data_IF_993657945249
#
_entry.id   IF_993657945249
#
_cell.length_a   1.000
_cell.length_b   1.000
_cell.length_c   1.000
_cell.angle_alpha   90.00
_cell.angle_beta   90.00
_cell.angle_gamma   90.00
#
_symmetry.space_group_name_H-M   'P 1'
#
loop_
_entity.id
_entity.type
_entity.pdbx_description
1 polymer ?
#
# COMPACT_ATOMS: atom_id res chain seq x y z
N UNK A 1 -25.43 24.27 156.91
CA UNK A 1 -24.28 25.27 156.04
C UNK A 1 -23.66 24.00 155.45
N UNK A 2 -23.86 23.09 154.41
CA UNK A 2 -23.96 23.55 153.31
C UNK A 2 -23.01 24.47 152.77
N UNK A 3 -21.98 23.82 151.88
CA UNK A 3 -21.15 24.05 150.92
C UNK A 3 -20.79 23.29 149.34
N UNK A 4 -20.80 23.38 148.54
CA UNK A 4 -21.38 23.00 147.11
C UNK A 4 -20.49 21.91 146.95
N UNK A 5 -20.14 20.70 146.38
CA UNK A 5 -19.51 19.75 145.18
C UNK A 5 -19.97 20.57 144.36
N UNK A 6 -18.45 21.34 143.37
CA UNK A 6 -18.32 21.40 142.09
C UNK A 6 -17.70 20.45 141.25
N UNK A 7 -18.67 19.82 140.74
CA UNK A 7 -18.12 18.67 139.72
C UNK A 7 -17.88 19.06 138.54
N UNK A 8 -16.59 18.11 138.24
CA UNK A 8 -15.66 19.05 137.15
C UNK A 8 -15.91 18.70 135.96
N UNK A 9 -16.44 19.51 135.36
CA UNK A 9 -16.80 19.60 133.78
C UNK A 9 -15.95 19.08 133.35
N UNK A 10 -15.82 17.72 132.29
CA UNK A 10 -15.16 17.01 131.35
C UNK A 10 -15.45 17.80 130.19
N UNK A 11 -14.71 18.87 129.90
CA UNK A 11 -14.30 19.27 128.09
C UNK A 11 -14.08 18.20 127.98
N UNK A 12 -14.98 17.64 126.64
CA UNK A 12 -14.67 16.60 125.90
C UNK A 12 -13.76 17.39 124.97
N UNK A 13 -12.38 16.59 124.92
CA UNK A 13 -11.69 17.21 123.46
C UNK A 13 -11.98 16.52 122.94
N UNK A 14 -12.55 17.10 121.44
CA UNK A 14 -12.36 17.58 120.40
C UNK A 14 -12.37 16.06 119.89
N UNK A 15 -13.30 14.99 119.50
CA UNK A 15 -13.67 14.34 118.86
C UNK A 15 -13.49 14.50 117.24
N UNK A 16 -14.26 15.61 117.24
CA UNK A 16 -14.39 16.72 115.79
C UNK A 16 -13.04 17.00 114.90
N UNK A 17 -12.15 17.20 116.26
CA UNK A 17 -10.56 17.45 115.43
C UNK A 17 -9.77 16.43 115.32
N UNK A 18 -9.77 14.69 116.20
CA UNK A 18 -8.74 13.96 116.38
C UNK A 18 -9.24 12.82 114.88
N UNK A 19 -10.21 12.66 114.50
CA UNK A 19 -11.28 11.68 114.00
C UNK A 19 -11.66 11.88 112.80
N UNK A 20 -12.61 12.86 112.94
CA UNK A 20 -13.31 13.47 112.08
C UNK A 20 -12.61 14.08 110.96
N UNK A 21 -11.28 15.01 110.95
CA UNK A 21 -10.80 15.92 109.57
C UNK A 21 -9.86 14.92 109.18
N UNK A 22 -8.96 14.41 109.60
CA UNK A 22 -8.26 12.80 108.77
C UNK A 22 -9.27 11.90 107.65
N UNK A 23 -10.01 11.65 108.22
CA UNK A 23 -11.59 11.12 107.20
C UNK A 23 -12.22 11.91 106.35
N UNK A 24 -12.09 13.19 106.52
CA UNK A 24 -12.96 13.87 105.59
C UNK A 24 -11.56 13.84 104.71
N UNK A 25 -10.41 14.26 104.78
CA UNK A 25 -9.34 14.47 104.01
C UNK A 25 -9.08 13.25 103.11
N UNK A 26 -9.04 12.32 103.68
CA UNK A 26 -9.18 11.10 103.16
C UNK A 26 -10.14 11.02 102.25
N UNK A 27 -11.48 11.37 102.36
CA UNK A 27 -12.66 11.78 101.17
C UNK A 27 -12.08 12.23 100.17
N UNK A 28 -11.84 13.16 100.86
CA UNK A 28 -11.75 14.45 99.65
C UNK A 28 -10.50 13.79 98.83
N UNK A 29 -9.49 13.43 98.81
CA UNK A 29 -8.31 12.47 98.40
C UNK A 29 -8.77 11.22 97.36
N UNK A 30 -10.00 10.49 97.62
CA UNK A 30 -11.12 9.64 96.79
C UNK A 30 -11.38 10.33 95.79
N UNK A 31 -12.19 11.49 96.29
CA UNK A 31 -12.36 11.90 95.53
C UNK A 31 -12.28 12.73 94.13
N UNK A 32 -10.98 13.13 94.49
CA UNK A 32 -10.13 14.09 93.79
C UNK A 32 -9.57 12.46 92.67
N UNK A 33 -8.77 11.55 93.25
CA UNK A 33 -8.63 10.37 92.29
C UNK A 33 -9.76 9.93 91.79
N UNK A 34 -11.10 9.97 92.40
CA UNK A 34 -12.37 9.32 91.20
C UNK A 34 -12.52 10.71 89.77
N UNK A 35 -12.33 11.36 90.41
CA UNK A 35 -12.27 12.71 89.30
C UNK A 35 -11.56 12.45 88.43
N UNK A 36 -10.02 12.08 88.43
CA UNK A 36 -9.16 11.86 87.86
C UNK A 36 -8.89 10.68 87.14
N UNK A 37 -9.48 9.60 87.67
CA UNK A 37 -9.80 8.26 86.97
C UNK A 37 -10.89 8.30 86.05
N UNK A 38 -11.76 8.91 86.35
CA UNK A 38 -12.69 9.12 84.70
C UNK A 38 -12.51 10.15 84.20
N UNK A 39 -11.80 10.90 84.05
CA UNK A 39 -11.16 12.14 83.62
C UNK A 39 -9.81 11.31 82.22
N UNK A 40 -9.25 10.23 83.23
CA UNK A 40 -8.42 9.01 82.03
C UNK A 40 -9.49 7.90 80.99
N UNK A 41 -10.88 7.99 81.48
CA UNK A 41 -11.76 6.90 81.07
C UNK A 41 -12.46 7.59 79.99
N UNK A 42 -12.47 9.30 80.17
CA UNK A 42 -13.27 9.74 79.25
C UNK A 42 -12.10 10.13 78.38
N UNK A 43 -10.82 10.20 78.15
CA UNK A 43 -9.75 10.55 77.43
C UNK A 43 -9.12 9.14 76.54
N UNK A 44 -9.54 8.13 77.01
CA UNK A 44 -9.58 6.42 76.58
C UNK A 44 -10.59 6.61 75.56
N UNK A 45 -11.66 6.56 76.13
CA UNK A 45 -12.48 6.66 75.17
C UNK A 45 -12.58 7.79 73.71
N UNK A 46 -12.36 8.53 74.29
CA UNK A 46 -11.73 9.50 72.69
C UNK A 46 -10.82 9.23 72.24
N UNK A 47 -10.28 8.63 72.32
CA UNK A 47 -8.67 7.69 71.90
C UNK A 47 -9.44 6.53 70.93
N UNK A 48 -10.08 6.17 71.29
CA UNK A 48 -10.65 4.79 71.06
C UNK A 48 -11.74 5.28 69.40
N UNK A 49 -12.24 6.22 69.75
CA UNK A 49 -13.26 6.43 68.49
C UNK A 49 -12.36 7.62 67.76
N UNK A 50 -11.79 8.18 67.94
CA UNK A 50 -10.36 8.36 67.03
C UNK A 50 -9.52 7.57 65.86
N UNK A 51 -9.17 6.60 66.80
CA UNK A 51 -8.50 5.01 66.23
C UNK A 51 -9.97 4.60 65.34
N UNK A 52 -11.11 4.79 65.42
CA UNK A 52 -12.14 3.53 64.72
C UNK A 52 -12.37 4.57 63.19
N UNK A 53 -12.05 6.21 63.82
CA UNK A 53 -12.48 6.94 62.32
C UNK A 53 -11.38 6.90 62.01
N UNK A 54 -10.09 6.87 61.82
CA UNK A 54 -9.18 6.81 61.17
C UNK A 54 -8.65 5.40 60.43
N UNK A 55 -9.50 4.13 61.14
CA UNK A 55 -9.23 2.71 60.78
C UNK A 55 -10.45 2.81 59.34
N UNK A 56 -11.92 3.12 59.39
CA UNK A 56 -12.80 3.57 58.65
C UNK A 56 -12.22 4.48 57.45
N UNK A 57 -11.19 5.46 57.67
CA UNK A 57 -10.82 6.44 56.59
C UNK A 57 -9.45 6.07 55.94
N UNK A 58 -8.92 4.62 56.35
CA UNK A 58 -7.47 4.26 55.63
C UNK A 58 -8.44 3.29 54.61
N UNK A 59 -9.37 2.49 55.39
CA UNK A 59 -10.63 1.44 54.53
C UNK A 59 -10.88 2.04 53.12
N UNK A 60 -11.89 3.08 53.70
CA UNK A 60 -12.43 3.83 52.26
C UNK A 60 -11.39 4.61 51.10
N UNK A 61 -10.11 5.28 51.53
CA UNK A 61 -8.72 5.39 50.84
C UNK A 61 -8.63 4.19 50.53
N UNK A 62 -8.17 3.07 51.24
CA UNK A 62 -7.59 1.65 49.58
C UNK A 62 -9.27 1.17 49.06
N UNK A 63 -9.92 1.38 49.69
CA UNK A 63 -11.35 1.48 48.09
C UNK A 63 -11.09 1.73 47.28
N UNK A 64 -11.16 3.33 47.50
CA UNK A 64 -10.88 4.14 46.41
C UNK A 64 -9.31 3.74 45.63
N UNK A 65 -8.55 3.84 46.16
CA UNK A 65 -6.68 3.08 45.48
C UNK A 65 -6.78 2.13 44.78
N UNK A 66 -7.86 1.01 44.95
CA UNK A 66 -8.01 -0.47 44.58
C UNK A 66 -8.82 -0.04 42.87
N UNK A 67 -10.20 0.86 42.99
CA UNK A 67 -10.69 1.24 42.12
C UNK A 67 -9.79 2.02 40.78
N UNK A 68 -9.11 3.54 41.33
CA UNK A 68 -8.10 3.93 40.29
C UNK A 68 -7.32 3.07 39.91
N UNK A 69 -6.79 1.83 40.46
CA UNK A 69 -5.73 1.28 39.86
C UNK A 69 -6.66 0.34 38.77
N UNK A 70 -7.76 -0.56 38.84
CA UNK A 70 -8.28 -1.01 38.18
C UNK A 70 -9.00 0.38 36.61
N UNK A 71 -9.24 1.36 36.91
CA UNK A 71 -9.25 2.40 35.85
C UNK A 71 -8.45 2.56 35.21
N UNK A 72 -6.97 2.61 35.90
CA UNK A 72 -5.63 3.20 35.02
C UNK A 72 -4.86 1.94 33.86
N UNK A 73 -5.61 0.27 34.81
CA UNK A 73 -5.25 -0.48 34.18
C UNK A 73 -6.24 -0.80 32.65
N UNK A 74 -7.40 -0.30 32.89
CA UNK A 74 -7.89 -0.23 31.88
C UNK A 74 -7.99 0.32 30.79
N UNK A 75 -7.34 1.79 30.93
CA UNK A 75 -7.25 2.56 30.31
C UNK A 75 -5.77 2.57 29.44
N UNK A 76 -5.22 1.91 30.48
CA UNK A 76 -3.68 1.82 29.90
C UNK A 76 -3.95 0.30 28.50
N UNK A 77 -4.73 -0.53 28.90
CA UNK A 77 -5.06 -1.82 27.30
C UNK A 77 -6.65 -1.33 26.67
N UNK A 78 -6.82 -0.39 26.92
CA UNK A 78 -7.54 0.69 25.81
C UNK A 78 -6.26 1.49 24.82
N UNK A 79 -5.34 1.95 25.29
CA UNK A 79 -4.76 2.62 24.54
C UNK A 79 -3.85 2.05 24.60
N UNK A 80 -3.07 0.85 24.78
CA UNK A 80 -1.98 -0.44 23.97
C UNK A 80 -2.69 -0.44 22.75
N UNK A 81 -4.35 -1.26 22.99
CA UNK A 81 -4.82 -1.35 21.75
C UNK A 81 -5.18 -0.45 20.59
N UNK A 82 -5.66 0.77 21.14
CA UNK A 82 -5.82 1.64 20.17
C UNK A 82 -4.56 2.16 19.36
N UNK A 83 -3.80 2.08 19.99
CA UNK A 83 -1.89 2.41 19.44
C UNK A 83 -1.94 1.20 18.49
N UNK A 84 -2.17 -0.08 18.85
CA UNK A 84 -2.01 -1.42 18.00
C UNK A 84 -2.65 -0.82 16.59
N UNK A 85 -4.41 -0.65 16.93
CA UNK A 85 -5.31 -0.44 15.41
C UNK A 85 -4.34 0.93 14.68
N UNK A 86 -3.82 1.54 15.24
CA UNK A 86 -3.90 3.00 14.46
C UNK A 86 -2.26 2.40 13.86
N UNK A 87 -1.37 1.50 14.45
CA UNK A 87 -0.39 1.38 13.44
C UNK A 87 -0.42 0.38 12.14
N UNK A 88 -1.46 -0.52 12.62
CA UNK A 88 -2.44 -1.60 11.60
C UNK A 88 -2.87 -0.46 10.43
N UNK A 89 -3.72 0.57 10.72
CA UNK A 89 -4.49 1.56 10.04
C UNK A 89 -3.29 2.39 9.24
N UNK A 90 -1.80 2.17 9.60
CA UNK A 90 -0.64 3.01 8.79
C UNK A 90 -0.51 2.28 8.16
N UNK A 91 -0.29 0.86 7.92
CA UNK A 91 0.72 0.14 7.18
C UNK A 91 -0.53 -0.45 5.91
N UNK A 92 -1.61 -0.17 6.31
CA UNK A 92 -3.25 -0.15 5.13
C UNK A 92 -2.73 0.66 4.13
N UNK A 93 -2.63 1.97 5.00
CA UNK A 93 -2.69 3.08 4.07
C UNK A 93 -1.53 3.57 3.23
N UNK A 94 0.12 2.81 3.87
CA UNK A 94 1.30 2.88 2.92
C UNK A 94 1.24 1.88 1.54
N UNK A 95 0.09 0.68 2.17
CA UNK A 95 0.20 -0.27 1.30
C UNK A 95 -0.83 0.46 0.02
N UNK A 96 -1.79 0.82 0.32
CA UNK A 96 -2.85 1.46 -0.53
C UNK A 96 -2.03 2.68 -1.46
N UNK A 97 -1.44 3.28 -0.89
CA UNK A 97 -0.32 4.37 -1.75
C UNK A 97 0.43 3.92 -2.47
N UNK A 98 1.34 2.82 -2.00
CA UNK A 98 2.60 2.04 -2.85
C UNK A 98 1.80 1.27 -3.87
N UNK A 99 0.76 0.79 -3.93
CA UNK A 99 -0.50 0.00 -5.13
C UNK A 99 -0.74 0.99 -5.72
N UNK A 100 -1.19 2.31 -5.54
CA UNK A 100 -1.63 3.17 -6.81
C UNK A 100 -0.59 3.59 -6.93
N UNK A 101 0.85 4.05 -6.53
CA UNK A 101 1.80 4.45 -7.31
C UNK A 101 2.17 3.46 -8.02
N UNK A 102 2.32 1.91 -8.18
CA UNK A 102 2.81 0.83 -8.98
C UNK A 102 1.67 0.95 -10.19
N UNK A 103 0.42 1.32 -10.12
CA UNK A 103 -0.78 0.64 -10.92
C UNK A 103 -0.78 2.15 -11.83
N UNK A 104 -0.17 3.24 -11.26
CA UNK A 104 0.02 5.01 -12.33
C UNK A 104 1.17 4.87 -13.31
N UNK A 105 2.43 4.03 -12.35
CA UNK A 105 3.60 3.69 -13.37
C UNK A 105 3.08 2.35 -14.21
N UNK A 106 2.64 1.58 -14.07
CA UNK A 106 1.83 0.70 -14.76
C UNK A 106 1.13 1.17 -15.99
N UNK A 107 0.13 2.11 -15.82
CA UNK A 107 -0.41 3.10 -16.79
C UNK A 107 0.78 3.81 -17.61
N UNK A 108 1.11 4.58 -17.08
CA UNK A 108 2.13 5.71 -17.61
C UNK A 108 3.14 4.50 -18.93
N UNK A 109 3.60 3.58 -18.50
CA UNK A 109 4.26 3.09 -19.46
C UNK A 109 3.41 1.75 -20.34
N UNK A 110 2.04 1.61 -20.33
CA UNK A 110 1.00 1.13 -21.14
C UNK A 110 0.85 2.27 -22.05
N UNK A 111 0.15 3.56 -22.25
CA UNK A 111 0.49 4.86 -22.64
C UNK A 111 1.87 4.63 -23.19
N UNK A 112 2.88 5.03 -22.92
CA UNK A 112 4.23 4.87 -24.05
C UNK A 112 3.75 4.25 -24.70
N UNK A 113 3.75 2.47 -24.50
CA UNK A 113 4.20 1.59 -25.29
C UNK A 113 2.55 1.69 -26.27
N UNK A 114 1.89 1.53 -25.97
CA UNK A 114 0.79 2.17 -27.32
C UNK A 114 0.50 3.48 -28.46
N UNK A 115 1.48 4.83 -27.84
CA UNK A 115 2.25 5.35 -28.48
C UNK A 115 3.59 5.21 -29.33
N UNK A 116 4.39 4.09 -29.11
CA UNK A 116 5.16 3.42 -29.89
C UNK A 116 4.44 2.50 -30.57
N UNK A 117 3.90 1.73 -30.69
CA UNK A 117 2.64 0.52 -31.52
C UNK A 117 2.31 1.38 -32.31
N UNK A 118 1.53 2.88 -32.76
CA UNK A 118 0.99 3.72 -33.18
C UNK A 118 1.70 4.51 -33.67
N UNK A 119 2.89 4.93 -33.97
CA UNK A 119 3.80 5.13 -34.63
C UNK A 119 4.60 3.66 -35.83
N UNK A 120 4.89 2.80 -34.79
CA UNK A 120 5.12 1.85 -35.40
C UNK A 120 3.65 1.40 -37.00
N UNK A 121 2.93 1.48 -36.14
CA UNK A 121 1.94 0.85 -37.07
C UNK A 121 1.58 2.20 -38.19
N UNK A 122 1.81 3.21 -38.32
CA UNK A 122 2.04 4.63 -38.81
C UNK A 122 2.91 4.27 -40.06
N UNK A 123 3.87 4.09 -39.73
CA UNK A 123 5.38 3.78 -40.39
C UNK A 123 4.75 2.58 -41.11
N UNK A 124 4.75 1.05 -40.91
CA UNK A 124 4.27 0.53 -41.69
C UNK A 124 2.93 0.32 -43.18
N UNK A 125 2.17 0.94 -42.27
CA UNK A 125 0.87 1.61 -43.46
C UNK A 125 1.43 2.86 -44.44
N UNK A 126 2.19 3.32 -43.64
CA UNK A 126 2.84 4.75 -45.25
C UNK A 126 4.06 3.45 -46.18
N UNK A 127 4.58 2.21 -45.30
CA UNK A 127 5.94 1.56 -46.32
C UNK A 127 4.33 1.12 -46.90
N UNK A 128 3.69 0.18 -46.84
CA UNK A 128 2.22 -0.37 -47.57
C UNK A 128 1.98 0.40 -48.78
N UNK A 129 1.45 1.61 -48.24
CA UNK A 129 1.19 2.50 -49.27
C UNK A 129 1.91 2.85 -50.13
N UNK A 130 3.19 2.84 -49.88
CA UNK A 130 4.13 2.76 -51.68
C UNK A 130 4.21 1.87 -51.95
N UNK A 131 4.09 0.58 -51.48
CA UNK A 131 4.38 -0.81 -52.08
C UNK A 131 2.98 -1.73 -52.52
N UNK A 132 2.13 -0.64 -52.20
CA UNK A 132 0.97 -1.01 -52.94
C UNK A 132 0.42 -1.35 -54.34
N UNK A 133 0.73 -0.04 -54.70
CA UNK A 133 1.02 -0.22 -56.64
C UNK A 133 1.61 -1.52 -57.47
N UNK A 134 3.09 -2.03 -56.13
CA UNK A 134 3.94 -3.14 -56.66
C UNK A 134 3.16 -4.60 -56.33
N UNK A 135 2.38 -4.43 -54.85
CA UNK A 135 2.29 -5.60 -54.63
C UNK A 135 0.74 -6.11 -54.93
N UNK A 136 -0.13 -5.06 -54.83
CA UNK A 136 -1.51 -5.64 -55.08
C UNK A 136 -2.26 -5.55 -55.94
N UNK A 137 -1.77 -4.12 -56.93
CA UNK A 137 -2.83 -3.97 -58.41
C UNK A 137 -2.28 -4.38 -59.20
N UNK A 138 -0.48 -5.02 -59.11
CA UNK A 138 0.61 -5.60 -60.16
C UNK A 138 0.51 -4.02 -61.40
N UNK A 139 2.22 -4.06 -61.45
CA UNK A 139 2.39 -2.68 -62.14
C UNK A 139 1.99 -3.18 -63.98
N UNK A 140 1.20 -2.31 -64.66
CA UNK A 140 0.21 -2.26 -65.81
C UNK A 140 0.59 -0.94 -66.69
N UNK A 141 0.84 -1.60 -68.30
CA UNK A 141 0.48 -0.52 -68.98
C UNK A 141 -0.66 -1.01 -69.95
N UNK A 142 -0.96 -0.40 -71.25
CA UNK A 142 -2.07 -0.71 -71.85
C UNK A 142 -1.60 -2.34 -72.84
N UNK A 143 -0.95 -2.89 -72.43
CA UNK A 143 -0.40 -4.22 -73.07
C UNK A 143 -0.05 -5.20 -72.18
N UNK A 144 0.21 -5.00 -71.03
CA UNK A 144 0.44 -6.11 -69.87
C UNK A 144 0.00 -5.63 -68.73
N UNK A 145 -0.21 -6.42 -67.59
CA UNK A 145 -0.34 -6.31 -66.55
C UNK A 145 0.93 -8.13 -65.72
N UNK A 146 1.99 -6.54 -65.01
CA UNK A 146 2.88 -7.79 -64.52
C UNK A 146 2.45 -8.12 -62.94
N UNK A 147 2.36 -9.25 -62.48
CA UNK A 147 1.83 -9.44 -61.31
C UNK A 147 2.80 -9.89 -59.84
N UNK A 148 3.96 -10.66 -60.91
CA UNK A 148 5.27 -10.96 -59.96
C UNK A 148 6.35 -11.25 -60.69
N UNK A 149 7.30 -10.77 -60.56
CA UNK A 149 8.92 -10.77 -61.01
C UNK A 149 9.73 -11.21 -59.31
N UNK A 150 10.33 -12.96 -60.14
CA UNK A 150 11.30 -12.98 -59.04
C UNK A 150 12.71 -13.48 -60.11
N UNK A 151 14.04 -12.97 -59.77
CA UNK A 151 15.63 -13.97 -59.45
C UNK A 151 15.90 -14.72 -59.09
N UNK A 152 16.07 -16.05 -59.24
CA UNK A 152 16.07 -17.39 -58.66
C UNK A 152 15.63 -17.26 -57.47
N UNK A 153 15.67 -17.38 -56.09
CA UNK A 153 14.80 -17.40 -54.70
C UNK A 153 14.19 -15.85 -54.16
N UNK A 154 14.79 -14.88 -55.12
CA UNK A 154 14.72 -13.68 -54.24
C UNK A 154 13.43 -12.95 -55.55
N UNK A 155 12.06 -12.30 -54.51
CA UNK A 155 10.97 -11.71 -55.37
C UNK A 155 11.85 -9.90 -55.64
N UNK A 156 11.44 -9.68 -56.79
CA UNK A 156 11.82 -8.38 -57.38
C UNK A 156 10.68 -7.67 -56.95
N UNK A 157 11.09 -6.54 -56.04
CA UNK A 157 10.46 -5.36 -55.83
C UNK A 157 10.48 -3.94 -55.95
N UNK A 158 12.07 -4.03 -57.12
CA UNK A 158 11.89 -2.55 -57.38
C UNK A 158 11.36 -1.87 -58.68
N UNK A 159 10.40 -1.02 -58.70
CA UNK A 159 9.65 0.19 -59.90
C UNK A 159 10.67 -0.08 -60.55
N UNK A 160 12.00 0.18 -60.90
CA UNK A 160 12.53 0.73 -62.07
C UNK A 160 12.86 -0.87 -63.07
N UNK A 161 13.39 -1.62 -62.18
CA UNK A 161 12.86 -3.26 -63.23
C UNK A 161 11.41 -3.75 -63.61
N UNK A 162 10.53 -3.07 -62.86
CA UNK A 162 9.02 -3.33 -63.49
C UNK A 162 9.19 -2.59 -64.69
N UNK A 163 9.28 -1.36 -64.53
CA UNK A 163 9.20 -0.34 -66.04
C UNK A 163 9.54 -1.13 -66.85
N UNK A 164 11.10 -1.45 -66.43
CA UNK A 164 12.21 -1.87 -68.20
C UNK A 164 11.47 -3.46 -68.91
N UNK A 165 10.54 -3.97 -68.08
CA UNK A 165 9.96 -4.95 -68.10
C UNK A 165 8.46 -4.52 -69.38
N UNK A 166 7.86 -3.41 -68.49
CA UNK A 166 7.09 -3.12 -69.35
C UNK A 166 7.08 -2.13 -70.82
N UNK A 167 8.10 -1.46 -70.61
CA UNK A 167 8.58 -1.25 -71.75
C UNK A 167 9.01 -1.93 -72.78
N UNK A 168 9.91 -3.62 -72.27
CA UNK A 168 10.00 -4.44 -73.68
C UNK A 168 8.68 -4.92 -74.08
N UNK A 169 7.69 -4.82 -73.26
CA UNK A 169 6.40 -5.81 -73.51
C UNK A 169 5.57 -4.67 -74.45
N UNK A 170 5.60 -3.22 -73.95
CA UNK A 170 5.09 -2.18 -74.58
C UNK A 170 5.65 -2.35 -75.95
N UNK A 171 6.96 -2.47 -76.38
CA UNK A 171 7.62 -2.07 -78.24
C UNK A 171 7.79 -3.65 -78.72
N UNK A 172 7.11 -4.90 -77.76
CA UNK A 172 7.35 -6.36 -78.00
C UNK A 172 8.51 -6.99 -78.62
N UNK A 173 9.67 -6.21 -77.78
CA UNK A 173 11.05 -6.71 -77.72
C UNK A 173 11.74 -7.82 -77.18
N UNK A 174 12.33 -8.41 -77.66
CA UNK A 174 13.07 -9.21 -76.46
C UNK A 174 13.88 -8.60 -75.38
N UNK A 175 14.05 -9.13 -74.39
CA UNK A 175 14.92 -8.87 -73.33
C UNK A 175 15.99 -10.34 -72.81
N UNK A 176 17.04 -9.91 -71.85
CA UNK A 176 17.75 -10.87 -71.77
C UNK A 176 17.84 -10.99 -70.17
N UNK A 177 17.42 -12.16 -69.87
CA UNK A 177 17.53 -12.49 -68.43
C UNK A 177 19.43 -12.24 -67.59
N UNK A 178 19.45 -11.07 -66.89
CA UNK A 178 20.63 -10.74 -66.80
C UNK A 178 20.74 -9.92 -65.04
N UNK A 179 21.62 -9.97 -64.28
CA UNK A 179 21.70 -9.01 -63.21
C UNK A 179 21.65 -7.69 -63.23
N UNK A 180 21.98 -7.29 -64.70
CA UNK A 180 21.81 -5.79 -64.84
C UNK A 180 20.36 -5.60 -65.00
N UNK A 181 19.28 -6.73 -65.25
CA UNK A 181 17.50 -6.39 -65.74
C UNK A 181 17.03 -6.65 -64.14
N UNK A 182 17.98 -8.01 -63.23
CA UNK A 182 17.20 -8.25 -62.29
C UNK A 182 17.24 -7.11 -60.86
N UNK A 183 18.51 -6.63 -60.80
CA UNK A 183 19.44 -5.92 -59.59
C UNK A 183 20.71 -7.05 -59.41
N UNK A 184 21.11 -6.36 -58.42
CA UNK A 184 22.40 -6.92 -57.94
C UNK A 184 22.08 -8.22 -56.97
N UNK A 185 23.07 -9.47 -57.47
CA UNK A 185 22.73 -10.68 -56.68
C UNK A 185 23.27 -10.74 -54.65
N UNK A 186 22.50 -11.68 -54.55
CA UNK A 186 22.50 -11.39 -52.82
C UNK A 186 23.53 -13.04 -52.72
N UNK A 187 23.39 -14.30 -53.67
CA UNK A 187 24.67 -15.76 -53.26
C UNK A 187 24.79 -15.65 -54.94
N UNK A 188 26.30 -15.60 -54.62
CA UNK A 188 26.95 -16.10 -55.74
C UNK A 188 27.16 -17.89 -55.84
N UNK A 189 27.09 -18.15 -57.14
CA UNK A 189 27.15 -19.45 -57.41
C UNK A 189 26.04 -20.21 -57.56
N UNK A 190 24.65 -19.81 -57.21
CA UNK A 190 23.54 -20.75 -57.98
C UNK A 190 23.32 -20.21 -59.30
N UNK A 191 22.71 -21.47 -60.10
CA UNK A 191 21.69 -21.14 -61.64
C UNK A 191 20.45 -20.08 -60.87
N UNK A 192 20.56 -18.92 -61.94
CA UNK A 192 19.42 -17.96 -61.80
C UNK A 192 18.27 -18.60 -62.84
N UNK A 193 16.99 -17.87 -62.25
CA UNK A 193 15.86 -18.16 -63.45
C UNK A 193 15.32 -16.86 -62.90
N UNK A 194 14.63 -16.12 -63.96
CA UNK A 194 13.66 -15.30 -64.05
C UNK A 194 12.47 -16.43 -64.03
N UNK A 195 11.97 -15.29 -63.30
CA UNK A 195 10.16 -16.06 -63.25
C UNK A 195 9.39 -15.09 -63.17
N UNK A 196 8.57 -14.54 -64.41
CA UNK A 196 7.86 -13.72 -64.37
C UNK A 196 6.18 -14.00 -64.60
N UNK A 197 5.19 -13.75 -63.71
CA UNK A 197 4.06 -14.06 -64.36
C UNK A 197 3.17 -12.67 -64.27
N UNK A 198 2.30 -12.73 -65.56
CA UNK A 198 1.87 -11.50 -66.18
C UNK A 198 0.83 -11.70 -66.53
N UNK A 199 0.00 -11.15 -66.88
CA UNK A 199 -1.87 -11.35 -67.91
C UNK A 199 -1.91 -9.82 -68.40
N UNK A 200 -3.20 -10.17 -69.73
CA UNK A 200 -3.81 -8.64 -70.43
C UNK A 200 -4.17 -7.80 -69.06
N UNK A 201 -4.13 -6.91 -69.66
CA UNK A 201 -4.74 -5.32 -68.67
C UNK A 201 -6.60 -5.86 -68.37
N UNK A 202 -6.83 -6.39 -69.35
CA UNK A 202 -8.25 -6.58 -68.99
C UNK A 202 -8.76 -7.94 -68.16
N UNK A 203 -8.14 -8.57 -68.04
CA UNK A 203 -8.18 -9.85 -67.03
C UNK A 203 -8.26 -11.13 -67.68
N UNK A 204 -7.17 -10.72 -68.86
CA UNK A 204 -7.05 -12.38 -69.48
C UNK A 204 -6.44 -13.40 -68.70
N UNK A 205 -5.69 -14.96 -69.36
CA UNK A 205 -5.10 -15.72 -68.25
C UNK A 205 -3.89 -15.59 -67.87
N UNK A 206 -3.41 -15.54 -67.10
CA UNK A 206 -2.20 -15.61 -66.22
C UNK A 206 -1.16 -16.49 -66.92
N UNK A 207 -0.26 -15.79 -67.54
CA UNK A 207 1.03 -16.24 -68.27
C UNK A 207 2.02 -16.32 -67.68
N UNK A 208 3.25 -17.26 -67.63
CA UNK A 208 4.49 -17.34 -67.11
C UNK A 208 5.76 -16.94 -68.01
N UNK A 209 6.29 -16.20 -68.10
CA UNK A 209 8.21 -16.32 -68.19
C UNK A 209 8.71 -17.02 -67.50
N UNK A 210 9.78 -17.73 -67.41
CA UNK A 210 10.44 -18.44 -67.22
C UNK A 210 11.65 -18.77 -67.66
N UNK A 211 13.03 -18.15 -67.82
CA UNK A 211 13.64 -17.81 -68.35
C UNK A 211 15.28 -18.62 -67.53
N UNK A 212 16.52 -19.02 -67.99
CA UNK A 212 17.89 -18.96 -66.98
C UNK A 212 18.51 -17.79 -67.46
N UNK A 213 19.51 -17.60 -66.40
CA UNK A 213 20.58 -16.51 -66.87
C UNK A 213 21.45 -16.40 -68.32
N UNK A 214 21.18 -15.28 -68.68
CA UNK A 214 21.52 -15.44 -69.94
C UNK A 214 20.86 -16.00 -71.33
N UNK A 215 19.59 -16.28 -70.94
CA UNK A 215 18.68 -16.65 -71.99
C UNK A 215 17.65 -15.32 -72.34
N UNK A 216 16.71 -15.35 -73.24
CA UNK A 216 15.95 -14.45 -73.83
C UNK A 216 14.58 -15.09 -74.08
N UNK A 217 13.55 -13.98 -73.42
CA UNK A 217 12.81 -14.26 -73.39
C UNK A 217 11.72 -12.42 -73.97
N UNK A 218 10.86 -12.58 -74.60
CA UNK A 218 9.57 -12.12 -75.09
C UNK A 218 8.57 -12.34 -74.21
N UNK A 219 7.67 -10.76 -74.07
CA UNK A 219 6.06 -11.07 -73.51
C UNK A 219 5.62 -11.51 -74.65
N UNK A 220 4.58 -12.60 -75.06
CA UNK A 220 3.43 -13.15 -75.56
C UNK A 220 2.41 -12.52 -75.32
N UNK A 221 1.81 -11.20 -75.72
CA UNK A 221 0.94 -10.77 -76.02
C UNK A 221 0.22 -10.10 -77.17
#
# INVERSE_FOLDING_TARGET
>A
MATAHEEPAYENPSIHSSVVKPIQDLLGLYDTRAKALQGVLDHLTKVEKERQHWQDDLNSVRGELEQVRLQLAEASAASEKARADAEEAARDRDEAVAGERRARESADAADRRAHELAREKAGAEAELALLRPFVLEGVANEVVRIHHVSWGPRAINDPATYQRLLDHAARGTEFQATNGLAGTDTRYGYAKSLKIAYSKPDRGPMKWIVVNEWEKARFDV
#
